data_IF_596036220936
#
_entry.id   IF_596036220936
#
_cell.length_a   1.000
_cell.length_b   1.000
_cell.length_c   1.000
_cell.angle_alpha   90.00
_cell.angle_beta   90.00
_cell.angle_gamma   90.00
#
_symmetry.space_group_name_H-M   'P 1'
#
loop_
_entity.id
_entity.type
_entity.pdbx_description
1 polymer ?
#
# COMPACT_ATOMS: atom_id res chain seq x y z
N UNK A 1 -12.33 16.22 -45.19
CA UNK A 1 -12.74 17.18 -43.52
C UNK A 1 -12.62 16.07 -42.36
N UNK A 2 -11.30 16.17 -42.18
CA UNK A 2 -11.06 15.07 -40.57
C UNK A 2 -11.10 16.13 -39.77
N UNK A 3 -12.09 16.44 -38.95
CA UNK A 3 -11.86 17.34 -37.86
C UNK A 3 -13.08 16.28 -36.87
N UNK A 4 -11.66 15.81 -35.76
CA UNK A 4 -12.80 15.41 -34.37
C UNK A 4 -11.55 14.70 -33.77
N UNK A 5 -10.85 14.25 -33.77
CA UNK A 5 -9.92 12.87 -32.94
C UNK A 5 -9.16 14.85 -32.49
N UNK A 6 -9.35 14.54 -30.86
CA UNK A 6 -8.42 15.41 -30.04
C UNK A 6 -6.70 14.97 -30.17
N UNK A 7 -5.68 15.59 -30.99
CA UNK A 7 -4.63 14.88 -30.44
C UNK A 7 -4.26 14.73 -29.03
N UNK A 8 -4.07 13.89 -28.34
CA UNK A 8 -3.41 13.45 -27.08
C UNK A 8 -1.71 13.19 -27.62
N UNK A 9 -1.57 14.09 -26.52
CA UNK A 9 0.73 13.91 -26.15
C UNK A 9 0.40 12.39 -26.20
N UNK A 10 1.20 11.65 -27.19
CA UNK A 10 1.93 10.13 -27.17
C UNK A 10 2.30 10.14 -25.81
N UNK A 11 2.58 11.07 -25.25
CA UNK A 11 2.86 10.39 -23.31
C UNK A 11 2.09 10.69 -22.24
N UNK A 12 0.62 11.05 -22.72
CA UNK A 12 -0.39 11.19 -21.71
C UNK A 12 -0.81 10.02 -20.55
N UNK A 13 -0.95 10.14 -20.04
CA UNK A 13 -1.24 9.17 -18.98
C UNK A 13 -2.37 9.48 -18.08
N UNK A 14 -3.03 9.17 -17.64
CA UNK A 14 -4.04 9.51 -16.83
C UNK A 14 -4.08 8.47 -15.86
N UNK A 15 -4.00 8.71 -14.53
CA UNK A 15 -3.84 7.81 -12.94
C UNK A 15 -5.13 8.37 -12.17
N UNK A 16 -5.92 7.52 -11.39
CA UNK A 16 -6.78 7.71 -10.99
C UNK A 16 -7.04 7.02 -9.68
N UNK A 17 -7.58 7.51 -8.73
CA UNK A 17 -7.46 6.73 -7.28
C UNK A 17 -8.99 6.97 -6.92
N UNK A 18 -9.81 5.79 -6.56
CA UNK A 18 -11.24 5.96 -6.09
C UNK A 18 -11.19 4.67 -5.44
N UNK A 19 -12.09 4.58 -4.57
CA UNK A 19 -12.77 4.07 -3.75
C UNK A 19 -14.00 2.99 -3.87
N UNK A 20 -14.25 1.71 -3.66
CA UNK A 20 -15.33 0.97 -4.53
C UNK A 20 -16.49 2.00 -4.13
N UNK A 21 -17.65 1.83 -5.37
CA UNK A 21 -18.56 2.65 -4.88
C UNK A 21 -19.54 2.05 -6.45
N UNK A 22 -20.87 2.02 -5.60
CA UNK A 22 -22.33 0.98 -6.42
C UNK A 22 -22.84 1.75 -7.70
N UNK A 23 -22.57 2.98 -7.56
CA UNK A 23 -22.63 4.05 -9.24
C UNK A 23 -21.60 4.49 -9.82
N UNK A 24 -20.12 3.71 -9.77
CA UNK A 24 -19.24 3.61 -10.91
C UNK A 24 -19.61 3.64 -12.04
N UNK A 25 -19.22 4.39 -12.81
CA UNK A 25 -19.49 4.20 -14.30
C UNK A 25 -18.49 2.99 -14.75
N UNK A 26 -19.48 2.18 -15.84
CA UNK A 26 -19.11 0.70 -16.15
C UNK A 26 -18.24 0.85 -17.31
N UNK A 27 -18.59 1.79 -17.88
CA UNK A 27 -17.80 2.25 -19.02
C UNK A 27 -16.05 3.21 -19.11
N UNK A 28 -16.19 3.50 -17.54
CA UNK A 28 -14.60 3.99 -16.94
C UNK A 28 -14.23 2.77 -16.65
N UNK A 29 -14.55 1.99 -15.84
CA UNK A 29 -13.89 0.64 -16.22
C UNK A 29 -13.45 -0.10 -16.82
N UNK A 30 -14.43 -0.53 -17.87
CA UNK A 30 -13.95 -1.18 -19.32
C UNK A 30 -12.53 -0.71 -19.80
N UNK A 31 -12.35 0.45 -20.00
CA UNK A 31 -11.45 1.10 -20.86
C UNK A 31 -10.23 1.68 -19.85
N UNK A 32 -10.36 1.41 -18.47
CA UNK A 32 -9.13 1.36 -17.13
C UNK A 32 -8.39 0.31 -17.17
N UNK A 33 -6.70 0.25 -16.72
CA UNK A 33 -6.38 -0.89 -16.39
C UNK A 33 -6.61 -1.00 -14.86
N UNK A 34 -7.16 -1.65 -14.28
CA UNK A 34 -7.80 -1.51 -12.55
C UNK A 34 -6.83 -2.40 -11.68
N UNK A 35 -6.15 -1.15 -10.83
CA UNK A 35 -5.00 -2.24 -9.84
C UNK A 35 -5.54 -1.77 -8.60
N UNK A 36 -6.17 -3.03 -7.62
CA UNK A 36 -6.28 -2.85 -6.43
C UNK A 36 -5.01 -2.81 -5.56
N UNK A 37 -4.94 -1.69 -4.68
CA UNK A 37 -3.86 -1.44 -3.29
C UNK A 37 -4.42 -2.22 -2.22
N UNK A 38 -4.08 -3.47 -2.18
CA UNK A 38 -4.65 -3.97 -0.79
C UNK A 38 -3.19 -3.76 0.21
N UNK A 39 -3.42 -3.98 1.37
CA UNK A 39 -2.34 -3.86 2.57
C UNK A 39 -1.52 -5.31 1.98
N UNK A 40 -0.43 -6.21 2.34
CA UNK A 40 0.40 -6.87 2.47
C UNK A 40 -0.28 -7.69 3.19
N UNK A 41 -0.74 -8.99 2.66
CA UNK A 41 -1.05 -9.98 3.87
C UNK A 41 0.14 -10.94 4.53
N UNK A 42 -0.07 -11.39 5.63
CA UNK A 42 0.72 -11.81 6.53
C UNK A 42 2.17 -11.16 7.22
N UNK A 43 2.43 -11.47 8.07
CA UNK A 43 3.73 -10.99 9.15
C UNK A 43 4.93 -10.72 8.29
N UNK A 44 5.21 -11.80 7.03
CA UNK A 44 6.76 -11.85 6.46
C UNK A 44 6.36 -10.99 5.42
N UNK A 45 5.11 -10.93 4.48
CA UNK A 45 5.07 -9.79 3.66
C UNK A 45 4.78 -8.97 3.67
N UNK A 46 4.48 -8.33 4.92
CA UNK A 46 4.61 -7.10 5.54
C UNK A 46 5.65 -6.68 5.84
N UNK A 47 6.32 -7.64 6.64
CA UNK A 47 8.17 -7.01 7.06
C UNK A 47 8.65 -6.85 5.91
N UNK A 48 8.85 -7.96 5.10
CA UNK A 48 9.58 -7.68 3.36
C UNK A 48 9.37 -6.13 3.20
N UNK A 49 7.95 -6.20 3.22
CA UNK A 49 7.29 -4.85 2.61
C UNK A 49 8.02 -3.36 3.20
N UNK A 50 8.16 -3.73 4.49
CA UNK A 50 8.79 -2.42 4.89
C UNK A 50 10.17 -2.36 5.20
N UNK A 51 11.15 -3.46 5.09
CA UNK A 51 12.41 -3.64 4.91
C UNK A 51 12.95 -3.31 3.56
N UNK A 52 11.59 -2.82 2.21
CA UNK A 52 11.76 -3.01 0.98
C UNK A 52 11.83 -1.17 1.06
N UNK A 53 11.36 -0.52 1.95
CA UNK A 53 10.63 0.90 2.32
C UNK A 53 11.84 1.56 3.08
N UNK A 54 12.53 0.88 3.74
CA UNK A 54 13.72 1.44 4.11
C UNK A 54 14.78 1.68 3.87
N UNK A 55 15.78 2.74 3.58
CA UNK A 55 16.49 3.01 3.00
C UNK A 55 18.31 2.24 4.00
N UNK A 56 19.09 1.78 3.13
CA UNK A 56 20.30 1.75 3.56
C UNK A 56 20.94 2.64 5.24
N UNK A 57 21.33 3.62 4.53
CA UNK A 57 21.36 4.78 5.60
C UNK A 57 20.88 4.82 6.89
N UNK A 58 19.35 4.15 6.71
CA UNK A 58 18.37 4.17 8.14
C UNK A 58 18.61 2.70 8.85
N UNK A 59 19.31 2.14 7.81
CA UNK A 59 19.82 0.59 8.45
C UNK A 59 21.33 0.47 9.54
N UNK A 60 22.24 1.52 8.70
CA UNK A 60 23.24 2.03 9.13
C UNK A 60 23.44 3.19 9.75
N UNK A 61 22.10 3.84 10.43
CA UNK A 61 22.06 4.99 11.33
C UNK A 61 23.04 5.05 12.66
N UNK A 62 23.25 3.66 12.96
CA UNK A 62 24.02 3.61 14.06
C UNK A 62 25.21 2.33 14.46
N UNK A 63 25.78 2.16 14.62
CA UNK A 63 27.20 1.41 14.45
C UNK A 63 26.65 0.18 15.15
N UNK A 64 25.81 0.93 16.46
CA UNK A 64 25.85 -0.76 17.94
C UNK A 64 24.67 -1.48 16.83
N UNK A 65 24.83 -3.30 16.86
CA UNK A 65 24.44 -4.19 16.65
C UNK A 65 22.82 -4.45 17.22
N UNK A 66 22.68 -3.37 18.41
CA UNK A 66 21.77 -3.38 19.02
C UNK A 66 20.48 -2.50 17.82
N UNK A 67 20.54 -1.51 17.43
CA UNK A 67 19.88 -0.73 16.56
C UNK A 67 19.13 -1.65 15.73
N UNK A 68 19.64 -2.58 15.07
CA UNK A 68 18.92 -3.61 14.23
C UNK A 68 18.22 -4.69 14.79
N UNK A 69 18.65 -4.75 15.72
CA UNK A 69 17.51 -5.93 16.60
C UNK A 69 16.35 -5.02 17.12
N UNK A 70 16.53 -3.92 17.67
CA UNK A 70 15.06 -2.78 18.07
C UNK A 70 14.55 -2.50 16.31
N UNK A 71 14.86 -1.73 16.16
CA UNK A 71 14.21 -1.50 14.84
C UNK A 71 13.43 -2.98 13.90
N UNK A 72 14.14 -4.52 13.93
CA UNK A 72 13.15 -5.06 13.46
C UNK A 72 12.34 -5.31 14.71
N UNK A 73 12.43 -5.44 15.89
CA UNK A 73 11.33 -5.66 17.08
C UNK A 73 9.95 -4.66 16.83
N UNK A 74 10.34 -3.66 16.59
CA UNK A 74 9.57 -2.34 16.39
C UNK A 74 8.57 -2.63 15.04
N UNK A 75 9.33 -2.97 13.52
CA UNK A 75 8.39 -3.40 12.59
C UNK A 75 7.86 -4.96 12.82
N UNK A 76 8.11 -6.03 13.71
CA UNK A 76 7.89 -6.79 13.99
C UNK A 76 6.78 -6.47 14.95
N UNK A 77 6.24 -5.90 15.51
CA UNK A 77 5.61 -4.98 16.70
C UNK A 77 4.05 -4.31 15.76
N UNK A 78 4.73 -3.03 15.03
CA UNK A 78 3.95 -2.94 13.86
C UNK A 78 2.65 -4.11 13.27
N UNK A 79 3.83 -4.54 12.25
CA UNK A 79 2.94 -5.40 11.58
C UNK A 79 2.11 -6.62 12.38
N UNK A 80 2.31 -6.72 13.57
CA UNK A 80 1.61 -7.84 14.50
C UNK A 80 0.44 -7.07 14.98
N UNK A 81 0.54 -5.72 15.04
CA UNK A 81 -1.01 -5.16 15.37
C UNK A 81 -1.90 -4.81 13.96
N UNK A 82 -0.91 -4.71 13.12
CA UNK A 82 -2.30 -4.71 11.71
C UNK A 82 -2.57 -5.82 11.33
N UNK A 83 -2.15 -6.93 11.43
CA UNK A 83 -2.33 -7.87 11.01
C UNK A 83 -3.66 -8.88 12.09
N UNK A 84 -3.24 -8.04 13.37
CA UNK A 84 -4.54 -8.32 14.58
C UNK A 84 -6.06 -7.58 13.81
N UNK A 85 -5.99 -6.27 12.85
CA UNK A 85 -7.10 -5.80 12.54
C UNK A 85 -7.66 -6.91 11.66
N UNK A 86 -7.21 -7.93 11.45
CA UNK A 86 -8.49 -8.84 10.33
C UNK A 86 -9.08 -9.82 11.30
N UNK A 87 -9.17 -9.98 12.97
CA UNK A 87 -10.04 -10.64 13.38
C UNK A 87 -10.80 -9.31 14.52
N UNK A 88 -11.18 -8.83 13.78
CA UNK A 88 -12.36 -8.09 14.32
C UNK A 88 -13.54 -8.22 14.78
N UNK A 89 -13.80 -9.04 15.52
CA UNK A 89 -14.32 -9.01 17.07
C UNK A 89 -13.65 -9.93 18.26
N UNK A 90 -12.53 -10.22 18.01
CA UNK A 90 -11.34 -11.06 19.07
C UNK A 90 -10.21 -10.11 18.98
N UNK A 91 -9.94 -9.49 18.13
CA UNK A 91 -8.59 -9.00 17.92
C UNK A 91 -8.74 -7.21 18.59
N UNK A 92 -9.60 -6.22 18.69
CA UNK A 92 -9.78 -5.28 18.93
C UNK A 92 -11.37 -4.86 19.46
N UNK A 93 -11.82 -3.85 20.41
CA UNK A 93 -13.13 -3.98 20.73
C UNK A 93 -13.75 -2.63 19.68
N UNK A 94 -12.40 -2.03 18.99
CA UNK A 94 -12.62 -0.82 18.48
C UNK A 94 -11.61 -0.86 16.82
N UNK A 95 -12.08 -0.25 15.66
CA UNK A 95 -11.51 -0.45 14.56
C UNK A 95 -10.48 0.56 15.11
N UNK A 96 -8.99 0.43 14.76
CA UNK A 96 -7.50 1.65 14.84
C UNK A 96 -7.14 1.99 13.35
N UNK A 97 -6.93 2.97 13.24
CA UNK A 97 -6.14 3.28 11.44
C UNK A 97 -4.00 3.31 12.04
N UNK A 98 -3.82 2.76 11.18
CA UNK A 98 -2.93 2.36 12.04
C UNK A 98 -2.33 2.60 10.05
#
# INVERSE_FOLDING_TARGET
MLNGVPITPESFRLWVTTEEHPRFPVNFLQISVKFTNQPPEGLRSGLAKTFSDVSQDFLDACVSTQWRVVLYAVAFLHRTLEERRKYTPIGWSIPYEF
#
